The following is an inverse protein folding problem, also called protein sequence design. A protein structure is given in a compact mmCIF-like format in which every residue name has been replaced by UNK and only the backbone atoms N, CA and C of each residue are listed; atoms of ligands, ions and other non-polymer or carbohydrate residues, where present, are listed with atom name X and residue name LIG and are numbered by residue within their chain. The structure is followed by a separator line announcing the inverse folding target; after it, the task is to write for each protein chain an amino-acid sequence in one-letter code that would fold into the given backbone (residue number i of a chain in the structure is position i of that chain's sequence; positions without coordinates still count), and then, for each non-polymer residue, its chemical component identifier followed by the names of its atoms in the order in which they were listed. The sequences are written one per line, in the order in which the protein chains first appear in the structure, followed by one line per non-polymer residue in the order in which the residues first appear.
data_IF_135592332478
#
_entry.id   IF_135592332478
#
_cell.length_a   1.000
_cell.length_b   1.000
_cell.length_c   1.000
_cell.angle_alpha   90.00
_cell.angle_beta   90.00
_cell.angle_gamma   90.00
#
_symmetry.space_group_name_H-M   'P 1'
#
loop_
_entity.id
_entity.type
_entity.pdbx_description
1 polymer ?
#
# COMPACT_ATOMS: atom_id res chain seq x y z
N UNK A 1 21.58 -9.74 -18.80
CA UNK A 1 19.49 -10.59 -18.37
C UNK A 1 20.56 -12.07 -18.48
N UNK A 2 20.51 -12.96 -17.31
CA UNK A 2 20.67 -14.36 -16.94
C UNK A 2 19.46 -14.99 -17.14
N UNK A 3 19.34 -16.17 -17.10
CA UNK A 3 18.60 -17.12 -17.26
C UNK A 3 19.12 -18.21 -16.27
N UNK A 4 17.76 -18.75 -15.74
CA UNK A 4 18.30 -19.79 -14.61
C UNK A 4 17.01 -20.65 -14.85
N UNK A 5 17.23 -21.97 -15.45
CA UNK A 5 16.35 -23.34 -15.25
C UNK A 5 16.47 -24.39 -14.57
N UNK A 6 15.02 -24.50 -13.24
CA UNK A 6 15.16 -25.32 -12.91
C UNK A 6 14.32 -26.26 -13.38
N UNK A 7 14.87 -27.91 -12.78
CA UNK A 7 14.06 -29.30 -12.90
C UNK A 7 14.00 -29.61 -11.46
N UNK A 8 13.05 -30.71 -12.28
CA UNK A 8 12.43 -31.45 -11.06
C UNK A 8 13.55 -32.21 -10.23
N UNK A 9 14.78 -32.20 -10.75
CA UNK A 9 16.07 -32.47 -9.70
C UNK A 9 16.83 -31.36 -9.08
N UNK A 10 16.00 -30.57 -8.87
CA UNK A 10 16.30 -29.52 -8.24
C UNK A 10 15.49 -29.28 -7.10
N UNK A 11 14.34 -30.19 -7.22
CA UNK A 11 12.83 -29.59 -6.30
C UNK A 11 13.43 -29.28 -4.29
N UNK A 12 13.16 -28.60 -3.84
CA UNK A 12 13.36 -28.13 -2.60
C UNK A 12 14.88 -27.83 -2.60
N UNK A 13 15.68 -27.62 -3.64
CA UNK A 13 17.08 -26.77 -3.24
C UNK A 13 17.03 -25.32 -3.40
N UNK A 14 17.55 -24.57 -2.83
CA UNK A 14 17.66 -23.38 -2.44
C UNK A 14 18.42 -22.63 -3.82
N UNK A 15 17.92 -21.62 -4.08
CA UNK A 15 18.87 -20.88 -5.11
C UNK A 15 19.16 -19.28 -4.57
N UNK A 16 20.25 -18.60 -4.55
CA UNK A 16 20.07 -17.46 -4.34
C UNK A 16 20.59 -16.49 -5.84
N UNK A 17 19.70 -15.58 -5.96
CA UNK A 17 19.77 -14.92 -7.17
C UNK A 17 20.33 -13.41 -6.24
N UNK A 18 21.77 -13.23 -6.72
CA UNK A 18 22.26 -11.66 -6.44
C UNK A 18 21.71 -10.46 -7.37
N UNK A 19 22.15 -9.36 -7.06
CA UNK A 19 21.64 -8.33 -7.58
C UNK A 19 21.98 -7.73 -9.01
N UNK A 20 22.51 -8.42 -9.39
CA UNK A 20 23.39 -8.58 -10.87
C UNK A 20 23.93 -9.51 -11.39
N UNK A 21 23.16 -10.45 -12.48
CA UNK A 21 22.24 -9.81 -13.55
C UNK A 21 20.65 -9.60 -13.25
N UNK A 22 19.89 -8.93 -14.43
CA UNK A 22 18.17 -9.15 -14.39
C UNK A 22 18.45 -10.47 -14.40
N UNK A 23 17.51 -11.55 -13.33
CA UNK A 23 17.28 -12.45 -13.76
C UNK A 23 15.72 -13.13 -14.52
N UNK A 24 15.75 -14.23 -15.02
CA UNK A 24 14.70 -14.64 -15.85
C UNK A 24 15.15 -16.27 -15.47
N UNK A 25 13.93 -16.64 -14.17
CA UNK A 25 13.89 -17.62 -13.97
C UNK A 25 12.60 -18.77 -14.49
N UNK A 26 13.03 -19.89 -14.61
CA UNK A 26 11.68 -20.91 -14.86
C UNK A 26 11.86 -21.93 -13.90
N UNK A 27 11.19 -22.42 -13.20
CA UNK A 27 10.82 -23.46 -12.58
C UNK A 27 9.81 -24.62 -13.34
N UNK A 28 9.85 -25.64 -12.47
CA UNK A 28 8.79 -26.58 -12.56
C UNK A 28 7.75 -26.86 -11.53
N UNK A 29 6.60 -27.83 -12.33
CA UNK A 29 5.84 -28.01 -10.89
C UNK A 29 6.37 -28.38 -9.49
N UNK A 30 7.32 -28.96 -9.29
CA UNK A 30 7.91 -29.59 -8.13
C UNK A 30 8.25 -28.26 -7.66
N UNK A 31 8.04 -28.11 -5.86
CA UNK A 31 8.71 -26.96 -5.14
C UNK A 31 9.86 -26.33 -5.80
N UNK A 32 9.91 -25.26 -5.88
CA UNK A 32 11.43 -24.33 -5.92
C UNK A 32 11.76 -23.94 -5.15
N UNK A 33 12.75 -23.44 -4.47
CA UNK A 33 12.91 -22.55 -3.04
C UNK A 33 14.21 -21.62 -3.65
N UNK A 34 13.86 -20.39 -4.08
CA UNK A 34 14.36 -18.96 -4.35
C UNK A 34 14.35 -18.15 -3.02
N UNK A 35 15.79 -17.70 -3.34
CA UNK A 35 16.04 -16.45 -2.30
C UNK A 35 16.16 -15.25 -3.14
N UNK A 36 16.15 -13.96 -2.91
CA UNK A 36 16.43 -13.03 -3.44
C UNK A 36 16.92 -11.83 -3.20
N UNK A 37 18.38 -11.60 -3.22
CA UNK A 37 19.28 -10.58 -2.62
C UNK A 37 18.61 -9.02 -2.87
N UNK A 38 18.92 -8.11 -1.81
CA UNK A 38 18.40 -6.76 -2.14
C UNK A 38 19.28 -6.00 -3.72
N UNK A 39 18.13 -5.30 -4.31
CA UNK A 39 18.62 -4.95 -5.21
C UNK A 39 18.02 -5.82 -6.57
N UNK A 40 17.68 -6.70 -6.57
CA UNK A 40 17.83 -7.62 -7.59
C UNK A 40 16.64 -7.20 -8.01
N UNK A 41 16.48 -7.63 -9.61
CA UNK A 41 15.27 -7.54 -10.82
C UNK A 41 15.34 -8.94 -10.65
N UNK A 42 14.10 -9.68 -10.86
CA UNK A 42 13.59 -11.00 -11.35
C UNK A 42 12.65 -11.30 -11.83
N UNK A 43 12.27 -12.09 -12.69
CA UNK A 43 11.22 -12.84 -13.58
C UNK A 43 11.23 -14.16 -12.60
N UNK A 44 10.22 -14.33 -12.68
CA UNK A 44 10.12 -15.59 -12.01
C UNK A 44 8.56 -16.44 -12.44
N UNK A 45 9.11 -17.36 -13.46
CA UNK A 45 8.02 -18.46 -13.46
C UNK A 45 7.87 -19.61 -13.67
N UNK A 46 8.12 -19.32 -12.03
CA UNK A 46 7.75 -20.77 -11.54
C UNK A 46 6.52 -21.43 -11.64
N UNK A 47 6.78 -22.86 -11.80
CA UNK A 47 5.16 -23.32 -11.97
C UNK A 47 4.02 -24.34 -10.75
N UNK A 48 3.21 -24.69 -10.91
CA UNK A 48 2.88 -25.38 -9.99
C UNK A 48 2.25 -24.55 -8.56
N UNK A 49 2.96 -23.69 -8.68
CA UNK A 49 2.11 -22.92 -7.03
C UNK A 49 2.33 -23.89 -5.68
N UNK A 50 3.17 -23.89 -5.32
CA UNK A 50 4.52 -24.53 -4.25
C UNK A 50 5.22 -24.10 -3.96
N UNK A 51 5.91 -22.77 -4.25
CA UNK A 51 7.07 -22.17 -4.70
C UNK A 51 7.43 -21.55 -3.25
N UNK A 52 8.73 -21.72 -2.51
CA UNK A 52 9.24 -20.48 -1.55
C UNK A 52 10.39 -19.77 -2.05
N UNK A 53 9.68 -18.49 -2.02
CA UNK A 53 10.42 -17.29 -2.86
C UNK A 53 10.45 -16.08 -1.32
N UNK A 54 11.91 -16.37 -0.87
CA UNK A 54 12.42 -15.31 -0.28
C UNK A 54 12.96 -13.96 -0.63
N UNK A 55 12.29 -12.69 0.20
CA UNK A 55 13.00 -11.36 -0.64
C UNK A 55 13.31 -10.99 0.86
N UNK A 56 14.66 -9.99 0.36
CA UNK A 56 15.18 -9.19 1.02
C UNK A 56 14.29 -7.86 1.48
N UNK A 57 14.03 -7.74 2.54
CA UNK A 57 13.19 -6.49 3.10
C UNK A 57 12.00 -6.76 3.43
N UNK A 58 11.49 -6.32 4.17
CA UNK A 58 10.08 -6.38 4.93
C UNK A 58 9.27 -5.94 4.06
N UNK A 59 8.02 -6.27 4.57
CA UNK A 59 6.45 -6.24 3.33
C UNK A 59 6.11 -4.94 3.32
N UNK A 60 6.19 -4.42 4.08
CA UNK A 60 6.63 -2.88 3.95
C UNK A 60 7.59 -1.88 3.16
N UNK A 61 8.68 -2.82 2.76
CA UNK A 61 9.23 -2.23 1.92
C UNK A 61 9.06 -2.20 0.52
N UNK A 62 7.84 -2.91 -0.31
CA UNK A 62 7.55 -2.96 -1.49
C UNK A 62 6.25 -2.54 -1.86
N UNK A 63 6.34 -1.83 -3.09
CA UNK A 63 5.29 -1.55 -3.55
C UNK A 63 4.34 -2.54 -4.30
N UNK A 64 2.90 -3.33 -4.56
CA UNK A 64 2.39 -4.42 -5.58
C UNK A 64 1.83 -4.01 -6.55
N UNK A 65 1.97 -4.20 -7.68
CA UNK A 65 0.65 -3.97 -9.16
C UNK A 65 0.55 -5.21 -9.44
N UNK A 66 -0.97 -5.62 -9.76
CA UNK A 66 -1.11 -6.49 -10.26
C UNK A 66 -1.76 -5.96 -11.96
N UNK A 67 -1.16 -7.28 -12.59
CA UNK A 67 -0.92 -6.99 -13.93
C UNK A 67 -1.35 -8.45 -14.38
N UNK A 68 -2.45 -8.66 -15.18
CA UNK A 68 -3.31 -10.05 -15.25
C UNK A 68 -3.18 -11.02 -14.29
N UNK A 69 -2.32 -11.95 -14.08
CA UNK A 69 -2.43 -13.26 -13.49
C UNK A 69 -0.95 -12.98 -12.29
N UNK A 70 -0.22 -11.61 -12.78
CA UNK A 70 1.20 -11.42 -12.32
C UNK A 70 1.20 -10.39 -11.27
N UNK A 71 1.87 -10.69 -10.35
CA UNK A 71 2.15 -9.50 -9.29
C UNK A 71 3.57 -9.43 -9.48
N UNK A 72 3.35 -7.80 -9.25
CA UNK A 72 4.99 -7.29 -9.40
C UNK A 72 5.38 -6.47 -7.83
N UNK A 73 6.19 -6.17 -7.09
CA UNK A 73 6.98 -6.44 -6.12
C UNK A 73 8.14 -5.10 -6.72
N UNK A 74 7.25 -4.12 -5.86
CA UNK A 74 8.68 -2.86 -6.47
C UNK A 74 9.30 -2.64 -5.22
N UNK A 75 10.72 -2.65 -4.98
CA UNK A 75 11.55 -2.38 -3.62
C UNK A 75 11.91 -0.78 -3.64
N UNK A 76 11.82 -0.19 -2.28
CA UNK A 76 12.43 1.24 -2.36
C UNK A 76 13.81 1.62 -2.94
N UNK A 77 13.92 0.57 -3.63
CA UNK A 77 15.27 1.42 -4.46
C UNK A 77 14.83 1.05 -6.18
N UNK A 78 13.81 0.79 -6.53
CA UNK A 78 12.98 0.66 -7.66
C UNK A 78 12.95 -0.47 -8.50
N UNK A 79 13.92 -2.37 -7.47
CA UNK A 79 14.03 -3.14 -8.22
C UNK A 79 12.95 -3.98 -8.05
N UNK A 80 12.14 -4.58 -9.16
CA UNK A 80 11.32 -5.10 -9.49
C UNK A 80 11.22 -6.96 -9.98
N UNK A 81 10.92 -7.50 -8.46
CA UNK A 81 10.20 -8.92 -8.65
C UNK A 81 8.73 -9.16 -9.46
N UNK A 82 8.80 -9.83 -10.21
CA UNK A 82 7.69 -10.18 -10.76
C UNK A 82 7.03 -11.75 -10.77
N UNK A 83 6.05 -12.17 -10.03
CA UNK A 83 5.32 -13.45 -9.40
C UNK A 83 3.96 -13.83 -10.67
N UNK A 84 4.24 -14.37 -10.60
CA UNK A 84 2.92 -14.93 -11.64
C UNK A 84 1.88 -15.91 -10.20
N UNK A 85 0.62 -15.29 -9.54
CA UNK A 85 0.03 -16.02 -8.94
C UNK A 85 -0.40 -16.59 -9.74
N UNK A 86 -1.00 -18.12 -9.13
CA UNK A 86 -1.69 -19.45 -9.32
C UNK A 86 -2.83 -19.85 -8.53
N UNK A 87 -3.25 -20.90 -8.83
CA UNK A 87 -4.73 -21.39 -8.16
C UNK A 87 -4.05 -22.15 -6.56
N UNK A 88 -2.34 -22.68 -6.80
CA UNK A 88 -1.93 -23.10 -5.94
C UNK A 88 -1.36 -21.97 -5.31
N UNK A 89 -0.63 -21.97 -3.71
CA UNK A 89 -0.12 -20.29 -2.91
C UNK A 89 1.51 -20.60 -3.08
N UNK A 90 1.82 -19.66 -3.70
CA UNK A 90 3.54 -19.84 -3.57
C UNK A 90 3.56 -18.97 -2.16
N UNK A 91 4.22 -19.24 -1.36
CA UNK A 91 4.93 -19.10 -0.24
C UNK A 91 6.19 -18.03 -0.18
N UNK A 92 5.58 -16.30 0.18
CA UNK A 92 6.44 -15.49 0.02
C UNK A 92 7.30 -15.28 1.47
N UNK A 93 7.98 -14.87 1.53
CA UNK A 93 8.54 -14.69 2.98
C UNK A 93 9.75 -13.81 2.85
N UNK A 94 9.50 -12.63 4.04
CA UNK A 94 9.95 -11.15 3.84
C UNK A 94 11.17 -11.42 4.32
N UNK A 95 12.25 -10.21 4.98
CA UNK A 95 13.14 -10.09 5.69
C UNK A 95 12.63 -9.62 7.04
N UNK A 96 11.56 -9.47 7.76
CA UNK A 96 11.04 -9.32 9.01
C UNK A 96 10.77 -11.01 9.63
N UNK A 97 10.19 -11.89 8.44
CA UNK A 97 10.59 -13.10 8.84
C UNK A 97 8.94 -13.44 8.53
N UNK A 98 8.07 -12.38 8.18
CA UNK A 98 6.46 -12.45 8.12
C UNK A 98 6.51 -13.17 6.73
N UNK A 99 5.26 -14.21 6.66
CA UNK A 99 5.18 -15.48 5.45
C UNK A 99 3.67 -15.39 5.04
N UNK A 100 3.76 -15.18 3.62
CA UNK A 100 2.09 -14.67 2.95
C UNK A 100 2.13 -15.57 1.47
N UNK A 101 0.81 -15.99 1.14
CA UNK A 101 0.76 -16.88 0.58
C UNK A 101 0.17 -16.07 -0.59
N UNK A 102 0.65 -15.98 -1.88
CA UNK A 102 0.34 -15.57 -3.28
C UNK A 102 -0.51 -16.50 -3.99
N UNK A 103 -1.85 -16.45 -4.14
CA UNK A 103 -2.76 -17.31 -4.69
C UNK A 103 -3.80 -16.40 -5.26
N UNK A 104 -4.20 -17.25 -6.45
CA UNK A 104 -5.70 -16.61 -7.22
C UNK A 104 -6.55 -17.70 -6.57
N UNK A 105 -8.00 -16.64 -5.75
CA UNK A 105 -8.54 -17.34 -5.49
C UNK A 105 -9.74 -17.38 -6.14
N UNK A 106 -10.05 -18.44 -6.80
CA UNK A 106 -11.17 -18.73 -7.86
C UNK A 106 -12.32 -18.77 -7.81
N UNK A 107 -12.40 -18.75 -5.86
CA UNK A 107 -14.28 -18.33 -5.85
C UNK A 107 -14.29 -17.40 -5.34
N UNK A 108 -13.14 -16.14 -4.88
CA UNK A 108 -13.13 -14.54 -4.72
C UNK A 108 -13.28 -13.86 -6.44
N UNK A 109 -12.57 -14.78 -6.90
CA UNK A 109 -12.40 -14.13 -8.05
C UNK A 109 -11.58 -13.09 -8.09
N UNK A 110 -10.04 -13.12 -7.07
CA UNK A 110 -9.35 -12.61 -7.25
C UNK A 110 -7.90 -13.00 -6.61
N UNK A 111 -6.55 -12.25 -6.93
CA UNK A 111 -5.32 -12.58 -6.41
C UNK A 111 -5.26 -12.09 -4.65
N UNK A 112 -4.52 -12.73 -4.38
CA UNK A 112 -4.42 -12.34 -2.64
C UNK A 112 -2.77 -12.46 -2.62
N UNK A 113 -2.10 -12.15 -1.16
CA UNK A 113 -0.81 -12.12 -0.89
C UNK A 113 -1.26 -12.11 0.42
N UNK A 114 -1.54 -13.46 1.22
CA UNK A 114 -1.73 -13.42 2.67
C UNK A 114 -2.93 -12.90 2.32
N UNK A 115 -4.34 -12.61 3.61
CA UNK A 115 -5.20 -11.68 3.65
C UNK A 115 -5.65 -10.35 2.74
N UNK A 116 -4.40 -10.11 2.02
CA UNK A 116 -4.69 -8.41 1.32
C UNK A 116 -5.06 -8.98 0.03
N UNK A 117 -5.98 -8.09 -0.59
CA UNK A 117 -6.80 -8.75 -2.24
C UNK A 117 -6.19 -7.74 -2.93
N UNK A 118 -5.18 -8.07 -3.86
CA UNK A 118 -4.34 -7.07 -4.61
C UNK A 118 -4.86 -6.98 -5.68
N UNK A 119 -6.73 -7.50 -6.43
CA UNK A 119 -7.30 -7.31 -7.31
C UNK A 119 -8.27 -6.17 -7.35
N UNK A 120 -8.17 -5.53 -5.59
CA UNK A 120 -8.75 -4.33 -6.07
C UNK A 120 -7.98 -2.97 -5.35
N UNK A 121 -6.41 -3.17 -5.55
CA UNK A 121 -5.53 -2.12 -5.13
C UNK A 121 -5.65 -2.65 -4.20
N UNK A 122 -5.69 -3.51 -2.95
CA UNK A 122 -5.34 -3.81 -1.50
C UNK A 122 -4.19 -4.53 -1.18
N UNK A 123 -3.15 -4.57 -2.42
CA UNK A 123 -1.93 -4.40 -1.96
C UNK A 123 -0.69 -3.41 -0.74
N UNK A 124 0.24 -3.56 -0.50
CA UNK A 124 0.94 -2.93 0.30
C UNK A 124 1.32 -1.87 -0.85
N UNK A 125 0.96 -0.38 -0.77
CA UNK A 125 1.40 0.60 -1.77
C UNK A 125 2.44 1.65 -0.90
N UNK A 126 3.06 1.24 -0.90
CA UNK A 126 4.61 1.67 -0.18
C UNK A 126 4.89 2.75 -0.81
N UNK A 127 3.84 3.36 -1.45
CA UNK A 127 4.05 5.11 -2.14
C UNK A 127 3.02 5.82 -1.74
N UNK A 128 3.06 6.57 -1.27
CA UNK A 128 2.26 7.84 -0.57
C UNK A 128 1.39 8.08 -1.86
N UNK A 129 0.05 7.83 -1.77
CA UNK A 129 -1.10 7.57 -3.04
C UNK A 129 -1.64 9.30 -2.93
N UNK A 130 -1.04 9.55 -3.69
CA UNK A 130 -1.78 11.32 -4.05
C UNK A 130 -3.24 10.94 -4.80
N UNK A 131 -4.06 11.97 -3.53
CA UNK A 131 -5.60 11.80 -3.95
C UNK A 131 -5.97 13.37 -4.46
N UNK A 132 -6.15 13.78 -5.82
CA UNK A 132 -6.26 15.13 -5.64
C UNK A 132 -7.74 15.70 -5.47
N UNK A 133 -8.56 16.44 -4.58
CA UNK A 133 -9.69 16.85 -4.30
C UNK A 133 -9.72 18.39 -4.98
N UNK A 134 -10.23 18.55 -5.75
CA UNK A 134 -11.27 19.57 -6.88
C UNK A 134 -12.40 19.83 -6.77
N UNK A 135 -13.23 19.59 -5.26
CA UNK A 135 -14.32 20.37 -5.46
C UNK A 135 -14.98 19.02 -4.48
N UNK A 136 -16.28 19.34 -4.33
CA UNK A 136 -17.14 18.75 -3.80
C UNK A 136 -17.83 17.19 -3.97
N UNK A 137 -17.84 16.62 -2.65
CA UNK A 137 -17.92 14.53 -3.00
C UNK A 137 -17.22 14.28 -1.84
N UNK A 138 -16.97 12.86 -2.05
CA UNK A 138 -17.08 11.73 -1.45
C UNK A 138 -15.61 11.24 -2.01
N UNK A 139 -14.69 10.89 -0.35
CA UNK A 139 -13.46 9.82 -1.20
C UNK A 139 -13.20 8.85 -0.35
N UNK A 140 -13.07 7.52 -0.70
CA UNK A 140 -12.72 6.35 0.05
C UNK A 140 -10.99 6.17 0.44
N UNK A 141 -10.51 6.42 1.48
CA UNK A 141 -9.34 6.10 2.02
C UNK A 141 -9.10 4.55 1.38
N UNK A 142 -8.02 3.85 1.02
CA UNK A 142 -8.07 2.47 0.71
C UNK A 142 -6.60 2.11 0.88
N UNK A 143 -5.23 3.28 0.58
CA UNK A 143 -4.14 2.67 0.78
C UNK A 143 -3.54 2.90 2.48
N UNK A 144 -2.31 2.27 2.69
CA UNK A 144 -2.12 2.58 3.83
C UNK A 144 -1.28 3.78 4.30
N UNK A 145 -1.12 4.50 2.98
CA UNK A 145 -0.73 6.08 3.18
C UNK A 145 -1.36 6.87 1.80
N UNK A 146 -1.83 8.19 2.45
CA UNK A 146 -2.75 8.70 1.26
C UNK A 146 -2.40 10.44 1.57
N UNK A 147 -1.88 11.06 0.55
CA UNK A 147 -2.07 12.54 0.44
C UNK A 147 -3.14 13.03 -0.21
N UNK A 148 -4.23 13.62 -0.04
CA UNK A 148 -5.17 14.39 -0.13
C UNK A 148 -4.91 15.56 -0.29
N UNK A 149 -4.71 16.18 -1.88
CA UNK A 149 -4.50 17.25 -1.72
C UNK A 149 -5.38 18.47 -2.68
N UNK A 150 -5.52 19.18 -1.46
CA UNK A 150 -6.61 19.90 -1.92
C UNK A 150 -6.02 21.00 -2.87
N UNK A 151 -7.06 21.41 -4.10
CA UNK A 151 -7.50 22.73 -4.54
C UNK A 151 -7.86 23.74 -3.90
N UNK A 152 -7.57 25.29 -4.00
CA UNK A 152 -8.06 26.18 -3.51
C UNK A 152 -9.30 26.60 -4.31
N UNK A 153 -10.56 26.24 -3.72
CA UNK A 153 -11.61 26.55 -4.07
C UNK A 153 -13.09 26.66 -2.83
N UNK A 154 -14.16 26.72 -2.97
CA UNK A 154 -15.09 26.79 -1.78
C UNK A 154 -16.12 25.20 -1.92
N UNK A 155 -15.38 24.41 -1.12
CA UNK A 155 -16.48 23.11 -1.37
C UNK A 155 -16.92 22.46 0.28
N UNK A 156 -17.43 21.43 -0.02
CA UNK A 156 -17.25 20.37 1.36
C UNK A 156 -16.88 18.84 0.86
N UNK A 157 -16.09 18.18 1.33
CA UNK A 157 -15.52 17.07 1.02
C UNK A 157 -15.61 16.30 2.18
N UNK A 158 -16.00 14.79 2.06
CA UNK A 158 -16.02 13.69 2.89
C UNK A 158 -15.04 13.02 2.66
N UNK A 159 -14.26 12.61 3.72
CA UNK A 159 -13.50 11.24 3.75
C UNK A 159 -13.70 10.38 4.45
N UNK A 160 -13.86 8.72 3.47
CA UNK A 160 -14.11 7.81 4.56
C UNK A 160 -12.74 6.99 4.46
N UNK A 161 -12.78 6.61 6.00
CA UNK A 161 -11.32 5.67 6.24
C UNK A 161 -10.22 6.54 6.02
N UNK A 162 -10.10 7.11 6.82
CA UNK A 162 -8.66 8.13 7.04
C UNK A 162 -8.39 7.84 8.20
N UNK A 163 -6.47 7.46 7.83
CA UNK A 163 -6.11 6.42 9.22
C UNK A 163 -4.60 7.51 9.44
N UNK A 164 -4.03 6.41 10.18
CA UNK A 164 -2.72 6.71 10.69
C UNK A 164 -1.73 6.99 9.51
N UNK A 165 -0.89 7.76 9.07
CA UNK A 165 -0.10 8.09 8.06
C UNK A 165 -0.80 8.46 7.08
N UNK A 166 -1.87 8.79 6.93
CA UNK A 166 -2.72 9.98 5.86
C UNK A 166 -2.39 11.57 6.46
N UNK A 167 -1.87 12.07 5.17
CA UNK A 167 -2.03 13.84 4.98
C UNK A 167 -3.32 14.24 4.40
N UNK A 168 -3.84 15.20 5.04
CA UNK A 168 -4.23 16.47 4.70
C UNK A 168 -3.78 17.56 4.10
N UNK A 169 -3.62 17.11 3.00
CA UNK A 169 -2.39 18.55 2.32
C UNK A 169 -3.14 19.72 1.68
N UNK A 170 -3.41 20.89 2.09
CA UNK A 170 -3.81 22.54 1.72
C UNK A 170 -3.00 23.02 1.06
N UNK A 171 -3.56 24.19 0.05
CA UNK A 171 -2.79 25.11 -0.31
C UNK A 171 -1.81 25.78 0.81
N UNK A 172 -0.77 25.96 0.36
CA UNK A 172 0.27 27.24 0.84
C UNK A 172 0.09 28.30 1.65
N UNK A 173 -1.00 28.44 1.38
CA UNK A 173 -1.60 30.56 1.80
C UNK A 173 -3.18 30.07 2.55
N UNK A 174 -3.17 28.64 3.47
CA UNK A 174 -4.60 28.45 4.30
C UNK A 174 -4.22 29.08 5.75
N UNK A 175 -4.85 29.87 5.85
CA UNK A 175 -4.73 29.99 7.40
C UNK A 175 -4.93 28.34 8.46
N UNK A 176 -4.56 28.37 9.21
CA UNK A 176 -4.23 27.16 10.52
C UNK A 176 -5.83 26.64 10.62
N UNK A 177 -6.25 25.22 10.05
CA UNK A 177 -7.07 24.82 9.63
C UNK A 177 -7.67 24.47 11.17
N UNK A 178 -9.10 25.03 10.91
CA UNK A 178 -10.20 25.23 12.32
C UNK A 178 -10.55 23.37 12.24
N UNK A 179 -9.86 22.84 13.35
CA UNK A 179 -10.71 21.81 13.75
C UNK A 179 -12.39 21.70 14.99
N UNK A 180 -12.74 20.84 14.40
CA UNK A 180 -13.94 20.73 15.22
C UNK A 180 -14.46 19.29 15.13
N UNK A 181 -14.63 18.80 16.62
CA UNK A 181 -14.80 17.82 16.94
C UNK A 181 -15.75 18.34 18.45
N UNK A 182 -16.84 18.38 18.38
CA UNK A 182 -18.04 19.20 19.29
C UNK A 182 -18.15 17.52 20.10
N UNK A 183 -18.96 16.52 19.22
CA UNK A 183 -19.67 15.75 19.92
C UNK A 183 -18.56 13.88 19.36
N UNK A 184 -17.56 14.36 20.21
CA UNK A 184 -17.02 13.23 20.31
C UNK A 184 -17.74 12.57 20.55
N UNK A 185 -17.04 10.96 19.86
CA UNK A 185 -17.53 9.61 20.02
C UNK A 185 -18.24 9.27 18.44
N UNK A 186 -18.84 9.83 17.88
CA UNK A 186 -19.91 9.78 16.74
C UNK A 186 -18.89 9.61 15.50
N UNK A 187 -17.76 8.99 15.64
CA UNK A 187 -16.76 8.73 14.01
C UNK A 187 -16.49 9.92 13.40
N UNK A 188 -17.07 11.12 13.81
CA UNK A 188 -16.92 11.89 12.72
C UNK A 188 -15.52 13.06 13.03
N UNK A 189 -14.98 13.38 12.25
CA UNK A 189 -14.09 15.00 12.57
C UNK A 189 -14.64 16.24 11.36
N UNK A 190 -14.74 17.12 12.01
CA UNK A 190 -14.35 18.33 11.13
C UNK A 190 -13.36 19.19 11.10
N UNK A 191 -12.53 19.24 9.76
CA UNK A 191 -11.84 20.57 9.66
C UNK A 191 -12.61 21.59 8.51
N UNK A 192 -11.96 22.85 9.02
CA UNK A 192 -12.00 23.70 8.40
C UNK A 192 -11.12 24.89 7.79
N UNK A 193 -10.85 24.64 6.45
CA UNK A 193 -9.57 25.13 5.87
C UNK A 193 -9.85 26.69 5.22
N UNK A 194 -9.61 27.86 5.51
CA UNK A 194 -9.17 29.20 4.59
C UNK A 194 -8.00 29.66 3.96
N UNK A 195 -8.50 29.21 2.45
CA UNK A 195 -7.71 29.83 1.80
C UNK A 195 -7.44 30.99 1.06
N UNK A 196 -7.13 32.13 1.15
CA UNK A 196 -8.01 33.77 0.73
C UNK A 196 -9.34 33.91 1.08
N UNK A 197 -9.98 33.80 0.28
CA UNK A 197 -11.45 33.83 0.48
C UNK A 197 -12.38 32.45 -0.09
N UNK A 198 -11.40 31.51 -0.46
CA UNK A 198 -11.75 29.74 -0.38
C UNK A 198 -11.94 29.60 0.85
N UNK A 199 -13.17 28.68 0.99
CA UNK A 199 -13.72 27.68 1.89
C UNK A 199 -13.61 26.51 2.07
N UNK A 200 -12.58 25.31 2.75
CA UNK A 200 -12.55 23.87 2.06
C UNK A 200 -12.87 23.19 3.59
N UNK A 201 -14.24 23.06 3.26
CA UNK A 201 -14.69 22.27 4.95
C UNK A 201 -14.09 20.25 4.34
N UNK A 202 -14.11 19.76 5.54
CA UNK A 202 -13.12 18.29 5.56
C UNK A 202 -14.46 17.75 6.21
N UNK A 203 -14.99 16.94 6.15
CA UNK A 203 -15.50 15.90 6.96
C UNK A 203 -14.81 14.77 7.02
N UNK A 204 -14.24 14.09 7.92
CA UNK A 204 -13.73 12.61 8.15
C UNK A 204 -14.48 12.13 9.08
N UNK A 205 -14.89 10.68 8.35
CA UNK A 205 -15.74 9.50 8.97
C UNK A 205 -15.38 8.41 8.71
N UNK A 206 -16.47 7.78 9.52
CA UNK A 206 -15.63 6.15 10.20
C UNK A 206 -14.57 6.00 10.81
N UNK A 207 -14.22 7.74 11.96
CA UNK A 207 -12.86 7.35 12.77
C UNK A 207 -13.57 6.47 14.07
N UNK A 208 -12.85 5.77 14.33
CA UNK A 208 -13.04 4.70 15.45
C UNK A 208 -13.22 5.94 17.06
N UNK A 209 -14.04 5.25 17.74
CA UNK A 209 -14.39 5.95 18.97
C UNK A 209 -13.67 6.29 19.95
N UNK A 210 -12.56 5.79 20.31
CA UNK A 210 -11.15 6.39 20.86
C UNK A 210 -10.43 7.09 20.30
N UNK A 211 -10.38 7.23 19.06
CA UNK A 211 -9.17 7.86 17.84
C UNK A 211 -10.07 9.56 18.36
N UNK A 212 -11.56 9.12 17.91
CA UNK A 212 -12.36 10.67 17.51
C UNK A 212 -12.72 11.19 19.20
N UNK A 213 -12.56 10.49 20.27
CA UNK A 213 -12.37 10.80 21.58
C UNK A 213 -11.49 11.38 22.21
N UNK A 214 -9.97 11.02 21.35
CA UNK A 214 -9.07 11.42 21.47
C UNK A 214 -8.74 12.86 21.28
N UNK A 215 -9.10 13.91 20.02
CA UNK A 215 -8.59 14.92 19.47
C UNK A 215 -9.75 15.91 19.48
N UNK A 216 -8.97 16.88 20.12
CA UNK A 216 -9.49 18.04 20.40
C UNK A 216 -8.95 19.53 19.79
N UNK A 217 -7.99 18.90 18.82
CA UNK A 217 -7.42 20.36 18.20
C UNK A 217 -6.81 19.46 17.26
N UNK A 218 -5.65 20.50 16.55
CA UNK A 218 -4.44 20.11 15.49
C UNK A 218 -3.71 19.35 16.24
N UNK A 219 -2.92 19.19 17.55
CA UNK A 219 -1.83 19.00 18.18
C UNK A 219 -2.19 17.28 18.64
N UNK A 220 -3.18 17.11 18.85
CA UNK A 220 -3.63 15.78 19.28
C UNK A 220 -4.65 14.79 17.97
N UNK A 221 -4.94 15.66 17.29
CA UNK A 221 -4.90 15.20 15.60
C UNK A 221 -3.79 14.47 14.85
N UNK A 222 -2.65 15.27 14.82
CA UNK A 222 -1.47 14.40 14.75
C UNK A 222 -0.76 13.76 15.18
N UNK A 223 -1.41 13.55 17.05
CA UNK A 223 -0.71 12.45 17.71
C UNK A 223 -1.33 11.20 17.28
N UNK A 224 -2.63 11.50 16.90
CA UNK A 224 -3.79 10.09 16.57
C UNK A 224 -3.11 9.50 14.90
N UNK A 225 -3.13 10.68 14.43
CA UNK A 225 -3.05 10.05 12.83
C UNK A 225 -1.31 10.56 12.00
N UNK A 226 -0.59 10.84 13.09
CA UNK A 226 0.78 10.93 12.57
C UNK A 226 0.99 12.53 12.41
N UNK A 227 2.35 12.62 12.87
CA UNK A 227 3.19 13.66 12.48
C UNK A 227 3.20 14.34 11.28
N UNK A 228 2.62 15.52 11.03
CA UNK A 228 2.46 16.03 9.70
C UNK A 228 1.16 15.81 9.16
N UNK A 229 0.36 14.71 9.45
CA UNK A 229 -1.46 14.54 9.14
C UNK A 229 -2.00 15.37 8.53
N UNK A 230 -1.71 17.10 9.29
CA UNK A 230 -1.86 18.15 8.28
C UNK A 230 -0.81 19.06 8.07
N UNK A 231 -0.61 19.25 6.18
CA UNK A 231 0.01 19.94 5.98
C UNK A 231 -0.10 21.47 4.88
N UNK A 232 0.58 21.85 4.39
CA UNK A 232 0.48 23.11 3.88
C UNK A 232 1.54 23.46 2.59
N UNK A 233 1.46 22.10 1.55
CA UNK A 233 2.41 22.15 0.99
C UNK A 233 2.17 22.08 -0.90
N UNK A 234 0.64 22.23 -0.91
CA UNK A 234 0.41 22.10 -2.09
C UNK A 234 -0.07 23.48 -3.00
#
# INVERSE_FOLDING_TARGET
MAKLILTSADAGRQFVLNSSPIWDVTGTNDQDDIEIMAGTNANLNLLGGNDIIRVSGNYSDYTTEVNGTTVTFTGNTGNKIEIPASTTANTIIFGDGETRDLVINVSAGAIFLGDDNLSTGGGNNNGTTTVNINGAGTTTATADEEVFVFASDTYAHTITGFAADDVLNFPENTVPVTLDNEDAGDGMINLSAISGNNIINVTLTGISTANDEAISGEASFEAVFGSGAISYTA
#
